data_IF_217903748626
#
_entry.id   IF_217903748626
#
_cell.length_a   1.000
_cell.length_b   1.000
_cell.length_c   1.000
_cell.angle_alpha   90.00
_cell.angle_beta   90.00
_cell.angle_gamma   90.00
#
_symmetry.space_group_name_H-M   'P 1'
#
loop_
_entity.id
_entity.type
_entity.pdbx_description
1 polymer ?
#
# COMPACT_ATOMS: atom_id res chain seq x y z
N UNK A 1 23.15 -5.19 -11.20
CA UNK A 1 24.34 -6.43 -10.98
C UNK A 1 23.69 -7.60 -11.60
N UNK A 2 24.18 -8.92 -12.41
CA UNK A 2 23.73 -9.99 -12.47
C UNK A 2 24.38 -10.89 -12.19
N UNK A 3 24.07 -11.78 -11.02
CA UNK A 3 24.60 -13.05 -10.77
C UNK A 3 24.29 -14.19 -11.69
N UNK A 4 25.51 -14.96 -11.75
CA UNK A 4 25.39 -16.26 -12.65
C UNK A 4 24.28 -17.48 -11.96
N UNK A 5 23.69 -18.03 -12.92
CA UNK A 5 22.78 -18.99 -12.21
C UNK A 5 22.99 -20.10 -11.76
N UNK A 6 24.52 -20.78 -11.37
CA UNK A 6 25.07 -21.77 -11.16
C UNK A 6 25.39 -21.65 -10.12
N UNK A 7 25.17 -20.62 -9.07
CA UNK A 7 25.43 -19.92 -7.62
C UNK A 7 24.39 -21.15 -6.43
N UNK A 8 25.36 -21.65 -6.04
CA UNK A 8 24.61 -22.82 -4.78
C UNK A 8 23.86 -21.91 -3.75
N UNK A 9 22.96 -22.17 -3.05
CA UNK A 9 22.34 -21.67 -2.23
C UNK A 9 23.19 -21.46 -1.04
N UNK A 10 24.11 -22.26 -0.99
CA UNK A 10 25.53 -21.75 0.27
C UNK A 10 26.14 -20.47 -0.04
N UNK A 11 26.54 -20.31 -1.58
CA UNK A 11 26.92 -19.19 -2.12
C UNK A 11 26.10 -18.02 -2.14
N UNK A 12 25.26 -18.12 -2.14
CA UNK A 12 23.92 -16.71 -2.33
C UNK A 12 23.74 -16.58 -0.24
N UNK A 13 23.52 -17.22 0.15
CA UNK A 13 23.34 -16.73 1.51
C UNK A 13 24.71 -15.78 2.06
N UNK A 14 26.01 -16.62 1.72
CA UNK A 14 27.28 -15.39 1.78
C UNK A 14 26.66 -14.04 1.14
N UNK A 15 26.62 -14.49 0.33
CA UNK A 15 26.12 -12.69 -0.84
C UNK A 15 25.42 -12.35 0.03
N UNK A 16 24.05 -12.49 0.76
CA UNK A 16 23.16 -12.08 1.23
C UNK A 16 23.61 -11.45 2.43
N UNK A 17 24.77 -11.70 3.16
CA UNK A 17 25.31 -11.17 4.33
C UNK A 17 26.14 -10.08 4.49
N UNK A 18 26.31 -9.58 2.86
CA UNK A 18 27.30 -8.30 2.33
C UNK A 18 27.03 -7.19 2.53
N UNK A 19 27.45 -6.38 2.84
CA UNK A 19 27.40 -4.63 2.99
C UNK A 19 27.23 -4.10 1.53
N UNK A 20 26.73 -4.67 0.64
CA UNK A 20 27.01 -4.32 -0.43
C UNK A 20 24.81 -4.38 -1.01
N UNK A 21 23.92 -3.34 -1.39
CA UNK A 21 22.51 -3.42 -1.64
C UNK A 21 22.36 -3.91 -2.99
N UNK A 22 23.22 -3.85 -4.21
CA UNK A 22 23.14 -4.17 -5.38
C UNK A 22 23.40 -5.48 -4.95
N UNK A 23 24.04 -6.03 -4.59
CA UNK A 23 24.42 -7.88 -3.98
C UNK A 23 23.45 -8.39 -3.71
N UNK A 24 22.53 -8.28 -2.37
CA UNK A 24 21.51 -8.42 -1.92
C UNK A 24 20.32 -8.39 -2.99
N UNK A 25 19.96 -6.90 -3.79
CA UNK A 25 19.01 -7.15 -4.55
C UNK A 25 18.77 -8.33 -5.83
N UNK A 26 20.43 -8.26 -6.29
CA UNK A 26 20.51 -9.59 -7.18
C UNK A 26 20.13 -10.87 -6.86
N UNK A 27 20.63 -11.12 -5.24
CA UNK A 27 20.56 -12.33 -4.07
C UNK A 27 19.02 -12.32 -4.41
N UNK A 28 18.52 -11.39 -4.04
CA UNK A 28 16.49 -11.49 -3.88
C UNK A 28 16.24 -12.08 -5.26
N UNK A 29 16.69 -11.61 -6.18
CA UNK A 29 16.15 -11.80 -7.90
C UNK A 29 16.28 -13.00 -8.27
N UNK A 30 17.22 -14.12 -7.32
CA UNK A 30 18.21 -15.21 -7.81
C UNK A 30 17.11 -16.13 -7.88
N UNK A 31 17.08 -17.42 -9.30
CA UNK A 31 16.27 -18.11 -9.06
C UNK A 31 16.25 -19.71 -7.45
N UNK A 32 17.73 -19.56 -7.68
CA UNK A 32 18.27 -20.25 -6.37
C UNK A 32 17.84 -20.27 -4.96
N UNK A 33 17.85 -18.96 -4.65
CA UNK A 33 17.60 -18.12 -3.57
C UNK A 33 16.82 -18.76 -2.46
N UNK A 34 17.38 -19.39 -1.59
CA UNK A 34 16.83 -20.05 -0.44
C UNK A 34 15.54 -19.60 0.28
N UNK A 35 14.88 -19.71 0.79
CA UNK A 35 13.43 -19.52 1.31
C UNK A 35 13.69 -18.43 2.47
N UNK A 36 14.22 -19.09 3.62
CA UNK A 36 14.81 -18.02 4.93
C UNK A 36 15.63 -17.20 4.32
N UNK A 37 16.46 -17.16 3.18
CA UNK A 37 17.06 -15.52 2.33
C UNK A 37 16.12 -15.00 1.65
N UNK A 38 15.11 -15.48 1.19
CA UNK A 38 14.37 -14.78 0.42
C UNK A 38 13.25 -14.28 1.38
N UNK A 39 13.03 -14.91 2.83
CA UNK A 39 12.31 -13.74 3.93
C UNK A 39 12.97 -12.67 4.72
N UNK A 40 14.63 -12.95 4.69
CA UNK A 40 15.38 -11.84 5.11
C UNK A 40 15.86 -10.95 4.60
N UNK A 41 15.60 -10.80 3.25
CA UNK A 41 15.67 -9.83 2.00
C UNK A 41 14.40 -9.28 1.67
N UNK A 42 13.30 -9.79 2.17
CA UNK A 42 11.67 -9.21 1.92
C UNK A 42 11.76 -8.06 2.41
N UNK A 43 12.29 -7.30 3.67
CA UNK A 43 11.91 -6.04 3.97
C UNK A 43 12.72 -4.78 3.41
N UNK A 44 13.67 -5.35 2.74
CA UNK A 44 14.54 -4.53 2.00
C UNK A 44 14.27 -4.25 0.73
N UNK A 45 14.07 -5.95 -0.06
CA UNK A 45 13.90 -5.79 -1.47
C UNK A 45 12.82 -6.72 -2.07
N UNK A 46 11.27 -6.21 -1.80
CA UNK A 46 10.15 -6.77 -1.23
C UNK A 46 10.06 -6.83 -3.21
N UNK A 47 10.26 -5.80 -4.05
CA UNK A 47 10.14 -6.21 -5.25
C UNK A 47 10.56 -7.41 -6.31
N UNK A 48 11.90 -7.41 -5.69
CA UNK A 48 13.12 -8.75 -6.02
C UNK A 48 12.18 -9.74 -5.55
N UNK A 49 12.19 -10.38 -4.24
CA UNK A 49 11.91 -11.50 -3.55
C UNK A 49 10.28 -11.89 -4.26
N UNK A 50 9.22 -10.88 -4.84
CA UNK A 50 7.86 -11.11 -5.21
C UNK A 50 8.32 -11.14 -6.70
N UNK A 51 9.21 -10.59 -7.53
CA UNK A 51 9.60 -11.08 -8.76
C UNK A 51 10.46 -12.44 -9.13
N UNK A 52 10.75 -12.89 -7.64
CA UNK A 52 11.93 -14.17 -7.72
C UNK A 52 11.04 -15.07 -8.79
N UNK A 53 11.77 -15.74 -9.88
CA UNK A 53 10.88 -16.69 -10.41
C UNK A 53 11.34 -18.30 -9.66
N UNK A 54 12.01 -17.89 -8.69
CA UNK A 54 12.08 -19.44 -8.00
C UNK A 54 10.42 -19.64 -6.94
N UNK A 55 10.17 -18.48 -6.48
CA UNK A 55 9.12 -18.27 -5.51
C UNK A 55 7.90 -18.80 -5.88
N UNK A 56 7.38 -19.03 -7.18
CA UNK A 56 5.98 -19.58 -7.21
C UNK A 56 6.26 -21.36 -7.31
N UNK A 57 7.44 -21.94 -7.52
CA UNK A 57 7.99 -23.24 -7.62
C UNK A 57 8.09 -23.45 -6.48
N UNK A 58 9.01 -22.98 -5.07
CA UNK A 58 8.97 -22.71 -3.75
C UNK A 58 7.30 -22.66 -2.92
N UNK A 59 6.48 -21.88 -3.63
CA UNK A 59 4.87 -22.19 -3.02
C UNK A 59 4.30 -23.21 -3.14
N UNK A 60 4.70 -23.64 -4.64
CA UNK A 60 3.99 -25.07 -5.19
C UNK A 60 4.65 -26.28 -4.03
N UNK A 61 5.82 -26.47 -3.73
CA UNK A 61 6.48 -27.15 -2.71
C UNK A 61 5.84 -26.93 -1.10
N UNK A 62 5.98 -25.87 -0.95
CA UNK A 62 5.32 -25.36 0.65
C UNK A 62 4.23 -24.11 0.30
N UNK A 63 2.77 -24.74 0.21
CA UNK A 63 2.00 -23.36 0.20
C UNK A 63 1.65 -22.39 1.07
N UNK A 64 2.09 -22.54 2.53
CA UNK A 64 2.60 -22.08 3.55
C UNK A 64 3.37 -20.60 3.16
N UNK A 65 4.67 -21.11 2.68
CA UNK A 65 5.96 -20.62 2.94
C UNK A 65 6.15 -19.42 3.11
N UNK A 66 5.30 -18.16 2.31
CA UNK A 66 5.25 -16.57 2.83
C UNK A 66 4.33 -16.29 4.19
N UNK A 67 3.42 -17.35 4.28
CA UNK A 67 2.23 -17.28 5.70
C UNK A 67 3.22 -17.22 6.67
N UNK A 68 4.48 -18.34 7.02
CA UNK A 68 5.28 -18.56 7.67
C UNK A 68 6.22 -17.58 8.30
N UNK A 69 6.39 -16.72 6.79
CA UNK A 69 7.18 -15.67 7.40
C UNK A 69 6.91 -14.71 8.55
N UNK A 70 7.73 -13.90 8.91
CA UNK A 70 7.51 -12.91 10.13
C UNK A 70 6.82 -12.20 9.51
N UNK A 71 5.75 -11.48 10.36
CA UNK A 71 4.23 -10.94 10.05
C UNK A 71 5.01 -9.51 9.48
N UNK A 72 5.90 -8.91 9.95
CA UNK A 72 5.92 -7.64 9.74
C UNK A 72 6.46 -7.49 8.10
N UNK A 73 7.01 -8.79 7.48
CA UNK A 73 7.36 -9.27 5.98
C UNK A 73 6.44 -9.31 5.44
N UNK A 74 5.17 -10.12 5.89
CA UNK A 74 3.88 -10.04 5.18
C UNK A 74 3.06 -9.40 4.75
N UNK A 75 3.17 -8.44 5.99
CA UNK A 75 2.33 -7.10 5.33
C UNK A 75 3.44 -6.05 4.32
N UNK A 76 4.58 -5.89 4.53
CA UNK A 76 5.39 -5.43 3.44
C UNK A 76 5.11 -6.07 2.05
N UNK A 77 4.95 -7.44 2.21
CA UNK A 77 5.03 -7.73 0.43
C UNK A 77 3.69 -7.63 0.24
N UNK A 78 2.88 -7.60 1.23
CA UNK A 78 1.02 -7.26 0.82
C UNK A 78 0.83 -5.97 0.43
N UNK A 79 1.76 -5.04 0.76
CA UNK A 79 1.56 -3.86 0.63
C UNK A 79 2.16 -3.30 -0.70
N UNK A 80 3.36 -4.21 -1.31
CA UNK A 80 4.16 -4.02 -2.38
C UNK A 80 3.07 -4.08 -4.20
N UNK A 81 3.19 -3.45 -4.84
CA UNK A 81 2.63 -2.99 -6.10
C UNK A 81 2.37 -4.27 -7.06
N UNK A 82 3.46 -5.22 -6.53
CA UNK A 82 3.84 -6.82 -7.33
C UNK A 82 3.00 -7.80 -6.42
N UNK A 83 2.09 -7.25 -5.32
CA UNK A 83 1.43 -8.59 -4.27
C UNK A 83 0.62 -9.26 -5.69
N UNK A 84 0.82 -10.42 -5.73
CA UNK A 84 0.61 -11.55 -6.13
C UNK A 84 -1.20 -11.57 -5.99
N UNK A 85 -1.93 -11.68 -6.55
CA UNK A 85 -3.63 -11.82 -6.37
C UNK A 85 -3.39 -13.11 -5.32
N UNK A 86 -3.14 -14.35 -5.32
CA UNK A 86 -3.26 -15.21 -3.52
C UNK A 86 -3.28 -14.49 -2.13
N UNK A 87 -1.79 -13.50 -2.56
CA UNK A 87 -1.31 -12.74 -1.34
C UNK A 87 -2.47 -11.88 -1.04
N UNK A 88 -2.78 -10.60 -1.71
CA UNK A 88 -3.55 -10.03 -2.14
C UNK A 88 -4.99 -10.63 -1.39
N UNK A 89 -5.80 -11.69 -1.65
CA UNK A 89 -6.76 -12.56 -1.46
C UNK A 89 -6.47 -13.18 0.03
N UNK A 90 -5.53 -13.27 0.59
CA UNK A 90 -5.53 -13.96 1.59
C UNK A 90 -5.20 -12.55 2.60
N UNK A 91 -4.87 -11.72 2.16
CA UNK A 91 -4.78 -10.07 3.53
C UNK A 91 -6.04 -10.01 3.21
N UNK A 92 -7.25 -10.09 1.87
CA UNK A 92 -8.52 -9.28 1.85
C UNK A 92 -9.76 -10.63 3.34
N UNK A 93 -9.04 -11.51 3.18
CA UNK A 93 -9.83 -12.50 4.36
C UNK A 93 -9.32 -12.80 5.49
N UNK A 94 -8.26 -12.12 5.84
CA UNK A 94 -7.73 -12.01 7.13
C UNK A 94 -8.56 -12.15 8.48
N UNK A 95 -8.07 -12.78 9.34
CA UNK A 95 -8.83 -12.48 10.69
C UNK A 95 -8.71 -11.18 11.23
N UNK A 96 -7.43 -10.85 11.67
CA UNK A 96 -6.91 -9.79 12.00
C UNK A 96 -6.95 -8.29 10.58
N UNK A 97 -7.08 -7.35 11.23
CA UNK A 97 -7.37 -6.07 10.55
C UNK A 97 -6.21 -5.19 9.52
N UNK A 98 -5.37 -5.45 10.04
CA UNK A 98 -3.83 -4.90 9.92
C UNK A 98 -3.59 -5.82 8.38
N UNK A 99 -4.42 -6.40 7.95
CA UNK A 99 -3.83 -7.29 7.17
C UNK A 99 -4.92 -6.48 5.71
N UNK A 100 -5.64 -6.15 5.80
CA UNK A 100 -6.85 -5.46 4.87
C UNK A 100 -6.14 -3.95 5.40
N UNK A 101 -5.37 -3.23 6.71
CA UNK A 101 -5.29 -2.17 6.57
C UNK A 101 -3.50 -1.99 5.26
N UNK A 102 -2.88 -3.30 5.19
CA UNK A 102 -1.54 -3.23 4.56
C UNK A 102 -2.04 -3.36 3.11
N UNK A 103 -3.46 -4.20 2.60
CA UNK A 103 -3.93 -4.56 1.74
C UNK A 103 -4.73 -2.75 0.96
N UNK A 104 -5.22 -2.09 1.46
CA UNK A 104 -5.58 -1.03 1.46
C UNK A 104 -4.68 0.08 0.83
N UNK A 105 -3.67 0.16 1.37
CA UNK A 105 -2.04 0.99 1.12
C UNK A 105 -1.52 0.40 -0.44
N UNK A 106 -2.40 -1.33 -0.67
CA UNK A 106 -1.07 -1.80 -2.46
C UNK A 106 -2.23 -0.91 -3.00
N UNK A 107 -1.08 -0.43 -4.20
CA UNK A 107 -1.44 0.72 -5.15
C UNK A 107 -2.64 -0.11 -6.27
N UNK A 108 -2.18 -1.21 -6.36
CA UNK A 108 -2.23 -2.29 -7.60
C UNK A 108 -3.81 -2.80 -7.18
N UNK A 109 -4.47 -2.14 -6.24
CA UNK A 109 -6.37 -3.16 -6.06
C UNK A 109 -6.87 -2.83 -7.04
N UNK A 110 -7.67 -4.12 -7.53
CA UNK A 110 -8.94 -3.48 -8.29
C UNK A 110 -9.74 -3.13 -7.30
N UNK A 111 -10.66 -2.54 -8.67
CA UNK A 111 -11.82 -1.60 -7.88
C UNK A 111 -13.15 -2.23 -6.95
N UNK A 112 -12.94 -3.04 -7.16
CA UNK A 112 -13.80 -3.98 -6.26
C UNK A 112 -13.44 -4.07 -5.24
N UNK A 113 -12.01 -4.36 -5.22
CA UNK A 113 -11.36 -4.79 -3.61
C UNK A 113 -11.42 -3.80 -2.72
N UNK A 114 -10.89 -2.68 -3.56
CA UNK A 114 -11.04 -1.06 -2.72
C UNK A 114 -12.62 -0.46 -2.53
N UNK A 115 -13.78 -1.24 -3.41
CA UNK A 115 -14.67 -0.92 -2.55
C UNK A 115 -15.27 -1.96 -1.25
N UNK A 116 -14.86 -2.93 -1.14
CA UNK A 116 -14.79 -3.75 -0.52
C UNK A 116 -14.37 -3.32 1.01
N UNK A 117 -12.84 -2.90 0.90
CA UNK A 117 -12.09 -2.41 1.86
C UNK A 117 -12.91 -1.04 2.29
N UNK A 118 -13.74 -0.27 1.36
CA UNK A 118 -14.70 1.40 1.82
C UNK A 118 -15.37 0.95 2.95
N UNK A 119 -16.05 0.18 2.47
CA UNK A 119 -17.25 -0.70 3.38
C UNK A 119 -16.61 -1.72 4.36
N UNK A 120 -15.91 -1.66 5.21
CA UNK A 120 -15.10 -2.32 5.76
C UNK A 120 -15.30 -1.78 7.56
N UNK A 121 -15.91 -3.36 8.25
CA UNK A 121 -15.92 -3.00 9.59
C UNK A 121 -15.29 -1.50 10.61
N UNK A 122 -14.02 -2.41 10.44
CA UNK A 122 -12.57 -1.21 11.03
C UNK A 122 -12.66 -0.12 10.51
N UNK A 123 -12.65 0.84 10.96
CA UNK A 123 -12.44 2.51 10.49
C UNK A 123 -11.51 2.57 10.19
N UNK A 124 -10.20 2.16 10.40
CA UNK A 124 -8.68 2.16 10.19
C UNK A 124 -8.72 2.04 9.03
N UNK A 125 -9.21 0.64 8.20
CA UNK A 125 -9.30 0.17 6.52
C UNK A 125 -10.04 1.34 5.55
N UNK A 126 -10.96 1.80 6.34
CA UNK A 126 -11.65 2.60 5.68
C UNK A 126 -11.42 4.31 5.17
N UNK A 127 -10.32 4.67 6.43
CA UNK A 127 -9.13 5.74 6.54
C UNK A 127 -8.43 5.46 5.85
N UNK A 128 -7.38 4.20 5.27
CA UNK A 128 -6.43 4.10 4.81
C UNK A 128 -7.06 3.86 2.88
N UNK A 129 -8.52 3.69 2.53
CA UNK A 129 -8.88 3.75 1.51
C UNK A 129 -9.51 5.20 0.79
N UNK A 130 -9.79 6.06 1.90
CA UNK A 130 -10.18 7.23 2.16
C UNK A 130 -8.83 8.30 1.32
N UNK A 131 -7.74 7.94 2.15
CA UNK A 131 -6.53 8.45 1.64
C UNK A 131 -5.63 8.43 0.27
N UNK A 132 -6.67 7.08 -0.76
CA UNK A 132 -6.26 7.06 -1.63
C UNK A 132 -6.36 7.97 -2.72
N UNK A 133 -5.01 8.17 -3.39
CA UNK A 133 -5.23 9.33 -4.25
C UNK A 133 -6.20 8.95 -5.64
N UNK A 134 -6.11 7.90 -6.21
CA UNK A 134 -6.94 7.11 -7.20
C UNK A 134 -8.71 6.68 -6.84
N UNK A 135 -9.15 7.28 -5.52
CA UNK A 135 -10.46 7.23 -5.23
C UNK A 135 -11.64 7.44 -6.24
N UNK A 136 -13.06 6.96 -6.48
CA UNK A 136 -14.16 7.39 -7.70
C UNK A 136 -14.58 8.50 -6.89
N UNK A 137 -15.65 9.39 -7.39
CA UNK A 137 -15.97 10.57 -7.05
C UNK A 137 -16.95 9.61 -5.95
N UNK A 138 -18.15 8.94 -6.64
CA UNK A 138 -18.87 8.02 -5.60
C UNK A 138 -18.52 7.62 -4.38
N UNK A 139 -17.59 7.00 -4.51
CA UNK A 139 -16.40 6.47 -2.64
C UNK A 139 -15.90 7.70 -2.23
N UNK A 140 -15.75 8.87 -2.66
CA UNK A 140 -15.56 10.08 -2.10
C UNK A 140 -16.47 10.86 -1.28
N UNK A 141 -17.42 10.52 -1.69
CA UNK A 141 -18.95 10.99 -1.11
C UNK A 141 -19.33 10.35 -0.25
N UNK A 142 -19.06 8.60 -0.53
CA UNK A 142 -19.84 7.64 0.68
C UNK A 142 -18.80 8.30 1.59
N UNK A 143 -17.95 7.74 1.61
CA UNK A 143 -16.62 8.17 2.62
C UNK A 143 -16.78 9.31 3.54
N UNK A 144 -17.06 10.90 2.92
CA UNK A 144 -17.23 11.71 3.48
C UNK A 144 -18.87 12.24 4.32
N UNK A 145 -19.86 10.78 4.21
CA UNK A 145 -20.88 10.62 5.08
C UNK A 145 -20.32 9.54 6.20
N UNK A 146 -18.76 9.15 6.30
CA UNK A 146 -18.54 8.05 7.23
C UNK A 146 -18.45 8.31 8.68
N UNK A 147 -19.10 7.30 9.28
CA UNK A 147 -19.19 7.51 10.86
C UNK A 147 -18.15 8.06 11.83
N UNK A 148 -17.25 7.48 11.49
CA UNK A 148 -16.19 7.82 11.67
C UNK A 148 -15.21 9.01 11.31
N UNK A 149 -15.29 9.76 12.54
CA UNK A 149 -14.73 11.29 12.10
C UNK A 149 -12.74 11.11 11.17
N UNK A 150 -12.24 10.37 11.54
CA UNK A 150 -10.73 10.05 11.16
C UNK A 150 -10.85 9.21 9.83
N UNK A 151 -12.05 9.10 9.40
CA UNK A 151 -12.14 8.66 7.92
C UNK A 151 -13.24 9.91 7.13
N UNK A 152 -13.79 11.13 7.74
CA UNK A 152 -13.96 11.75 6.85
C UNK A 152 -12.39 13.29 7.23
N UNK A 153 -11.58 13.20 8.60
CA UNK A 153 -10.75 13.92 8.32
C UNK A 153 -9.46 13.48 6.90
N UNK A 154 -9.50 12.04 6.77
CA UNK A 154 -8.49 11.83 5.00
C UNK A 154 -9.52 12.56 4.25
N UNK A 155 -10.46 12.34 3.88
CA UNK A 155 -11.66 12.89 3.26
C UNK A 155 -11.41 14.57 3.03
N UNK A 156 -11.47 15.64 4.10
CA UNK A 156 -11.35 16.93 4.13
C UNK A 156 -9.65 17.11 3.71
N UNK A 157 -8.92 16.44 3.94
CA UNK A 157 -7.55 16.63 3.40
C UNK A 157 -7.73 16.61 1.81
N UNK A 158 -8.60 16.04 1.52
CA UNK A 158 -8.48 15.99 -0.26
C UNK A 158 -8.30 17.39 -1.06
N UNK A 159 -7.53 17.26 -2.22
CA UNK A 159 -7.06 18.29 -2.49
C UNK A 159 -8.41 18.32 -4.03
N UNK A 160 -8.86 17.13 -4.63
CA UNK A 160 -9.71 16.85 -5.25
C UNK A 160 -11.29 16.21 -5.21
N UNK A 161 -11.33 17.07 -3.68
CA UNK A 161 -12.70 17.11 -3.37
C UNK A 161 -13.64 17.55 -3.94
N UNK A 162 -15.09 17.58 -4.53
CA UNK A 162 -16.10 17.78 -5.04
C UNK A 162 -16.65 18.55 -4.27
N UNK A 163 -17.57 19.98 -4.65
CA UNK A 163 -18.23 21.08 -3.78
C UNK A 163 -19.31 20.26 -2.80
N UNK A 164 -19.90 19.53 -3.28
CA UNK A 164 -20.90 18.56 -2.11
C UNK A 164 -20.33 18.01 -1.08
N UNK A 165 -19.14 17.39 -1.05
CA UNK A 165 -18.24 16.88 -0.24
C UNK A 165 -17.61 18.04 0.74
N UNK A 166 -17.01 19.38 -0.13
CA UNK A 166 -16.84 20.37 0.63
C UNK A 166 -17.95 21.21 1.49
N UNK A 167 -19.07 20.97 1.32
CA UNK A 167 -20.46 21.70 1.42
C UNK A 167 -20.88 20.45 2.62
N UNK A 168 -20.73 19.22 2.56
CA UNK A 168 -20.68 18.90 3.68
C UNK A 168 -19.98 18.80 4.88
N UNK A 169 -19.05 18.73 4.53
CA UNK A 169 -17.70 18.68 6.11
C UNK A 169 -17.53 20.15 6.27
N UNK A 170 -17.77 20.95 5.89
CA UNK A 170 -17.93 22.51 6.48
C UNK A 170 -19.27 22.46 7.58
N UNK A 171 -19.92 21.96 7.35
CA UNK A 171 -21.22 21.55 8.75
C UNK A 171 -20.69 19.89 9.57
N UNK A 172 -19.72 19.53 9.22
CA UNK A 172 -19.10 18.41 9.85
C UNK A 172 -19.50 18.50 11.35
N UNK A 173 -19.52 17.15 12.44
CA UNK A 173 -19.88 17.40 13.99
C UNK A 173 -18.84 17.19 13.96
N UNK A 174 -17.21 16.97 13.62
CA UNK A 174 -16.36 17.04 14.37
C UNK A 174 -15.21 18.33 13.92
N UNK A 175 -14.66 19.38 14.85
CA UNK A 175 -13.90 20.24 14.56
C UNK A 175 -12.85 20.38 13.77
N UNK A 176 -12.08 19.04 14.36
CA UNK A 176 -11.00 18.77 13.57
C UNK A 176 -10.92 18.34 11.85
N UNK A 177 -12.40 18.20 11.73
CA UNK A 177 -12.90 17.57 9.93
C UNK A 177 -12.94 18.88 9.41
N UNK A 178 -13.55 20.08 10.23
CA UNK A 178 -13.78 21.17 9.74
C UNK A 178 -12.06 21.85 9.30
N UNK A 179 -11.66 21.91 10.37
CA UNK A 179 -10.34 22.52 10.43
C UNK A 179 -9.28 22.05 9.27
N UNK A 180 -9.05 20.89 8.84
CA UNK A 180 -8.48 20.22 8.40
C UNK A 180 -8.86 20.62 6.56
N UNK A 181 -10.62 20.65 6.32
CA UNK A 181 -11.04 20.83 5.35
C UNK A 181 -10.64 22.60 5.13
N UNK A 182 -10.63 23.49 5.92
CA UNK A 182 -10.35 25.20 5.56
C UNK A 182 -8.93 25.08 5.47
N UNK A 183 -7.72 24.19 6.28
CA UNK A 183 -6.35 24.31 5.33
C UNK A 183 -6.15 23.88 4.19
N UNK A 184 -6.66 22.79 3.98
CA UNK A 184 -7.02 22.45 2.37
C UNK A 184 -7.45 23.22 1.22
N UNK A 185 -8.76 24.03 1.88
CA UNK A 185 -8.76 24.87 0.97
C UNK A 185 -8.15 26.26 0.76
N UNK A 186 -7.53 26.67 1.61
CA UNK A 186 -6.95 27.49 1.73
C UNK A 186 -5.24 27.29 0.89
N UNK A 187 -5.25 26.23 0.97
CA UNK A 187 -3.57 26.30 0.20
C UNK A 187 -4.08 25.86 -1.63
N UNK A 188 -5.04 25.11 -1.73
CA UNK A 188 -5.62 24.82 -2.87
C UNK A 188 -6.07 26.28 -3.50
N UNK A 189 -6.03 27.18 -3.05
CA UNK A 189 -6.34 28.61 -3.78
C UNK A 189 -5.08 29.54 -3.66
N UNK A 190 -4.49 29.12 -2.82
CA UNK A 190 -3.21 29.44 -3.15
C UNK A 190 -1.85 29.09 -4.18
N UNK A 191 -1.94 28.16 -4.18
CA UNK A 191 -1.52 27.32 -5.47
C UNK A 191 -2.55 27.75 -7.04
N UNK A 192 -3.37 27.82 -6.41
CA UNK A 192 -4.28 28.71 -7.97
C UNK A 192 -3.55 29.68 -8.10
N UNK A 193 -4.04 30.36 -7.61
CA UNK A 193 -3.32 32.06 -7.46
C UNK A 193 -1.86 32.23 -7.80
N UNK A 194 -0.80 31.64 -7.64
CA UNK A 194 0.76 31.28 -7.95
C UNK A 194 0.37 30.80 -8.90
N UNK A 195 -0.20 29.51 -9.60
CA UNK A 195 0.02 29.11 -11.08
C UNK A 195 -0.54 30.36 -11.72
N UNK A 196 -1.48 31.19 -11.52
CA UNK A 196 -2.43 32.34 -12.14
C UNK A 196 -0.70 33.49 -12.40
N UNK A 197 -0.43 33.34 -11.85
CA UNK A 197 0.69 34.69 -11.71
C UNK A 197 2.27 33.96 -12.34
N UNK A 198 2.13 32.60 -12.50
CA UNK A 198 3.53 32.39 -12.90
C UNK A 198 3.16 32.16 -14.83
N UNK A 199 2.24 31.72 -15.11
CA UNK A 199 1.66 32.07 -16.24
C UNK A 199 0.86 33.11 -17.20
N UNK A 200 1.21 34.52 -16.21
CA UNK A 200 1.31 35.65 -17.12
C UNK A 200 -0.13 35.57 -17.59
N UNK A 201 -1.19 36.30 -17.02
CA UNK A 201 -2.67 36.93 -17.35
C UNK A 201 -2.22 38.34 -16.57
#
# INVERSE_FOLDING_TARGET
MLLTPDLTAEQLERLARQDAPDVRAAVAAHPNTPPHVLSALAPEFPGEVLGNPGLPLLRLAHPGLVLEWPRATQLILIRHARAPRWLRRYALTHAQSDYQVALATNPALEAETVAVLAAHPAWQVRARIAARPDLPAALIEALAADPDYGVRMYIAARADLPESGVARLRRDSSVFVRQVLEQTQRAGLAAFFLGLCVLGL
#
